data_IF_624812568551
#
_entry.id   IF_624812568551
#
_cell.length_a   1.000
_cell.length_b   1.000
_cell.length_c   1.000
_cell.angle_alpha   90.00
_cell.angle_beta   90.00
_cell.angle_gamma   90.00
#
_symmetry.space_group_name_H-M   'P 1'
#
loop_
_entity.id
_entity.type
_entity.pdbx_description
1 polymer ?
#
# COMPACT_ATOMS: atom_id res chain seq x y z
N UNK A 1 13.04 21.55 -14.87
CA UNK A 1 13.31 20.26 -13.67
C UNK A 1 12.17 20.12 -13.06
N UNK A 2 12.46 18.39 -12.32
CA UNK A 2 10.93 17.88 -11.89
C UNK A 2 10.58 18.38 -10.62
N UNK A 3 9.04 18.59 -10.39
CA UNK A 3 8.66 19.23 -8.93
C UNK A 3 8.62 17.96 -8.12
N UNK A 4 9.19 16.40 -8.20
CA UNK A 4 9.38 15.68 -7.50
C UNK A 4 10.72 15.74 -6.87
N UNK A 5 12.08 16.32 -7.54
CA UNK A 5 12.97 16.73 -7.03
C UNK A 5 13.25 17.71 -5.51
N UNK A 6 12.26 18.77 -5.38
CA UNK A 6 12.23 19.42 -4.14
C UNK A 6 11.62 18.75 -2.58
N UNK A 7 10.66 18.07 -3.09
CA UNK A 7 10.29 16.66 -2.14
C UNK A 7 11.01 15.99 -1.88
N UNK A 8 12.03 15.40 -2.63
CA UNK A 8 12.92 14.47 -2.36
C UNK A 8 14.10 15.09 -1.57
N UNK A 9 14.49 16.03 -1.77
CA UNK A 9 15.65 16.89 -0.95
C UNK A 9 14.98 17.22 0.47
N UNK A 10 13.63 17.42 0.34
CA UNK A 10 12.76 17.61 1.96
C UNK A 10 12.64 16.90 2.91
N UNK A 11 12.36 15.52 2.18
CA UNK A 11 12.24 14.60 2.65
C UNK A 11 13.77 13.84 3.31
N UNK A 12 14.81 14.16 2.38
CA UNK A 12 16.47 13.71 3.00
C UNK A 12 17.00 14.37 4.35
N UNK A 13 16.30 15.87 4.56
CA UNK A 13 17.07 16.75 5.67
C UNK A 13 15.88 16.19 6.46
N UNK A 14 14.65 16.17 6.52
CA UNK A 14 13.58 16.01 7.75
C UNK A 14 14.69 14.39 8.31
N UNK A 15 14.49 13.68 7.56
CA UNK A 15 15.37 11.80 7.60
C UNK A 15 16.69 12.62 8.41
N UNK A 16 17.33 13.67 7.79
CA UNK A 16 18.85 13.78 8.91
C UNK A 16 18.13 14.86 10.04
N UNK A 17 17.18 15.34 10.88
CA UNK A 17 16.59 15.97 11.81
C UNK A 17 16.77 17.31 11.33
N UNK A 18 17.76 17.68 9.96
CA UNK A 18 17.64 19.38 9.59
C UNK A 18 16.15 19.87 9.15
N UNK A 19 14.99 19.84 10.03
CA UNK A 19 13.70 19.96 9.88
C UNK A 19 13.28 21.55 9.31
N UNK A 20 14.48 22.61 9.87
CA UNK A 20 14.67 23.70 9.69
C UNK A 20 14.78 24.18 7.78
N UNK A 21 15.78 23.21 7.37
CA UNK A 21 16.27 22.78 6.05
C UNK A 21 14.97 22.53 5.43
N UNK A 22 14.20 21.23 5.83
CA UNK A 22 13.36 20.34 5.22
C UNK A 22 12.14 21.36 5.14
N UNK A 23 11.81 22.06 5.73
CA UNK A 23 10.89 23.31 5.55
C UNK A 23 10.72 24.10 4.75
N UNK A 24 12.12 24.82 4.22
CA UNK A 24 12.51 25.52 3.11
C UNK A 24 12.28 24.95 1.71
N UNK A 25 12.63 23.46 1.52
CA UNK A 25 12.44 22.99 0.90
C UNK A 25 10.85 22.08 0.40
N UNK A 26 9.96 21.80 1.41
CA UNK A 26 8.41 21.75 1.38
C UNK A 26 8.02 23.22 0.97
N UNK A 27 8.07 24.63 1.60
CA UNK A 27 8.01 25.33 1.24
C UNK A 27 8.30 25.86 -0.36
N UNK A 28 9.06 25.29 -0.73
CA UNK A 28 9.92 25.90 -2.24
C UNK A 28 8.95 24.73 -2.90
N UNK A 29 8.91 23.85 -2.64
CA UNK A 29 7.83 22.76 -3.57
C UNK A 29 6.45 22.97 -3.51
N UNK A 30 5.90 23.43 -2.28
CA UNK A 30 4.34 23.90 -2.24
C UNK A 30 3.99 25.25 -2.87
N UNK A 31 5.51 25.88 -3.55
CA UNK A 31 5.23 27.62 -3.84
C UNK A 31 5.02 27.18 -5.17
N UNK A 32 5.18 25.90 -5.74
CA UNK A 32 4.89 25.84 -7.23
C UNK A 32 3.96 25.20 -7.57
N UNK A 33 2.86 24.59 -6.44
CA UNK A 33 1.48 24.23 -7.31
C UNK A 33 0.67 25.00 -8.17
N UNK A 34 0.71 24.72 -9.48
CA UNK A 34 -0.66 24.82 -9.90
C UNK A 34 -1.63 24.86 -9.36
N UNK A 35 -2.51 26.17 -9.66
CA UNK A 35 -4.00 26.65 -9.95
C UNK A 35 -5.26 25.23 -9.38
N UNK A 36 -4.46 24.24 -10.95
CA UNK A 36 -5.01 22.81 -11.01
C UNK A 36 -5.06 21.88 -9.87
N UNK A 37 -3.81 21.92 -9.18
CA UNK A 37 -3.39 21.05 -8.04
C UNK A 37 -3.61 21.08 -7.17
N UNK A 38 -3.49 22.68 -6.96
CA UNK A 38 -4.45 23.06 -5.62
C UNK A 38 -5.65 22.91 -5.49
N UNK A 39 -6.71 23.01 -6.97
CA UNK A 39 -7.92 22.19 -7.09
C UNK A 39 -8.39 20.93 -6.49
N UNK A 40 -7.58 19.87 -6.98
CA UNK A 40 -7.72 18.25 -7.20
C UNK A 40 -7.01 17.84 -5.70
N UNK A 41 -6.41 18.69 -5.00
CA UNK A 41 -5.95 18.53 -3.62
C UNK A 41 -6.92 18.74 -2.54
N UNK A 42 -7.91 19.82 -2.85
CA UNK A 42 -9.58 19.91 -1.75
C UNK A 42 -10.40 18.75 -2.68
N UNK A 43 -10.14 17.86 -3.76
CA UNK A 43 -11.29 17.32 -4.11
C UNK A 43 -11.24 16.12 -2.73
N UNK A 44 -12.52 15.27 -3.23
CA UNK A 44 -12.78 14.17 -2.37
C UNK A 44 -11.82 13.29 -2.32
N UNK A 45 -10.69 13.04 -3.74
CA UNK A 45 -9.52 12.23 -4.27
C UNK A 45 -8.22 13.00 -3.71
N UNK A 46 -8.08 14.51 -3.00
CA UNK A 46 -7.08 14.74 -3.37
C UNK A 46 -6.12 14.10 -2.36
N UNK A 47 -6.54 13.34 -1.15
CA UNK A 47 -5.25 12.94 -0.70
C UNK A 47 -4.44 11.95 -1.32
N UNK A 48 -5.22 11.49 -2.58
CA UNK A 48 -4.38 10.66 -3.71
C UNK A 48 -3.72 11.13 -4.90
N UNK A 49 -3.19 12.55 -4.63
CA UNK A 49 -2.66 13.08 -6.06
C UNK A 49 -1.55 13.31 -5.48
N UNK A 50 -0.47 12.99 -6.41
CA UNK A 50 1.09 13.05 -5.99
C UNK A 50 1.96 14.62 -5.04
N UNK A 51 0.40 15.73 -5.74
CA UNK A 51 1.34 16.57 -4.72
C UNK A 51 1.19 16.60 -2.90
N UNK A 52 0.27 15.69 -2.69
CA UNK A 52 -0.32 15.59 -1.84
C UNK A 52 0.80 15.17 -0.32
N UNK A 53 1.82 14.50 -0.76
CA UNK A 53 2.97 13.41 -0.21
C UNK A 53 3.58 14.93 0.10
N UNK A 54 3.77 16.42 -0.64
CA UNK A 54 4.73 17.36 0.07
C UNK A 54 3.64 18.36 0.92
N UNK A 55 2.41 18.24 0.98
CA UNK A 55 1.44 18.78 1.93
C UNK A 55 1.67 18.49 3.19
N UNK A 56 1.70 17.02 2.92
CA UNK A 56 2.12 15.93 4.42
C UNK A 56 3.07 15.91 5.07
N UNK A 57 4.08 16.15 4.36
CA UNK A 57 5.40 16.17 5.02
C UNK A 57 5.89 17.44 5.41
N UNK A 58 5.16 18.61 5.11
CA UNK A 58 5.84 19.86 5.38
C UNK A 58 4.87 19.86 6.86
N UNK A 59 3.27 19.54 6.85
CA UNK A 59 2.56 19.35 8.00
C UNK A 59 3.43 18.90 8.51
N UNK A 60 4.26 17.79 8.82
CA UNK A 60 4.43 16.64 9.69
C UNK A 60 6.12 17.49 10.90
N UNK A 61 6.31 18.33 9.40
CA UNK A 61 7.86 19.53 9.50
C UNK A 61 7.52 20.14 10.89
N UNK A 62 6.57 20.37 10.21
CA UNK A 62 5.51 21.96 11.00
C UNK A 62 5.28 21.40 12.59
N UNK A 63 5.03 20.00 12.52
CA UNK A 63 4.37 19.55 13.77
C UNK A 63 5.62 19.53 15.15
N UNK A 64 6.63 18.74 14.33
CA UNK A 64 8.47 18.41 14.52
C UNK A 64 8.46 19.81 15.34
N UNK A 65 8.25 20.86 14.35
CA UNK A 65 8.83 22.33 14.98
C UNK A 65 8.73 22.49 16.08
N UNK A 66 6.68 22.22 16.66
CA UNK A 66 6.09 23.08 17.41
C UNK A 66 5.48 24.35 16.31
N UNK A 67 5.60 24.45 14.82
CA UNK A 67 4.43 25.53 13.98
C UNK A 67 3.41 24.57 14.47
N UNK A 68 2.12 25.64 13.89
CA UNK A 68 0.89 25.13 13.81
C UNK A 68 0.73 25.15 12.09
N UNK A 69 -0.36 24.37 11.65
CA UNK A 69 -0.54 24.06 10.37
C UNK A 69 -1.30 25.36 9.91
N UNK A 70 -0.76 25.76 8.59
CA UNK A 70 -1.34 26.75 7.93
C UNK A 70 -1.90 26.22 6.47
N UNK A 71 -2.95 27.59 6.39
CA UNK A 71 -4.36 26.66 5.10
C UNK A 71 -3.27 26.37 4.20
N UNK A 72 -2.13 26.35 3.75
CA UNK A 72 -1.71 25.45 2.45
C UNK A 72 -1.35 23.74 3.07
N UNK A 73 -0.90 23.92 4.18
CA UNK A 73 -1.45 22.52 5.36
C UNK A 73 -2.68 21.63 5.58
N UNK A 74 -3.77 22.52 5.08
CA UNK A 74 -4.76 22.37 4.90
C UNK A 74 -5.39 21.78 3.70
N UNK A 75 -4.26 22.19 2.43
CA UNK A 75 -5.43 21.88 1.23
C UNK A 75 -5.36 20.01 1.27
N UNK A 76 -4.68 19.27 2.13
CA UNK A 76 -4.69 17.73 1.21
C UNK A 76 -5.41 17.40 2.80
N UNK A 77 -6.70 16.86 2.36
CA UNK A 77 -7.46 16.34 3.55
C UNK A 77 -6.15 15.24 4.17
N UNK A 78 -6.67 14.76 5.35
CA UNK A 78 -6.00 13.36 6.17
C UNK A 78 -6.28 11.96 5.35
N UNK A 79 -5.35 11.14 5.54
CA UNK A 79 -5.53 9.94 5.38
C UNK A 79 -6.52 9.44 5.48
N UNK A 80 -8.27 8.78 5.46
CA UNK A 80 -8.88 8.37 6.10
C UNK A 80 -8.15 7.10 7.07
N UNK A 81 -8.80 6.89 8.46
CA UNK A 81 -8.16 6.03 9.10
C UNK A 81 -8.16 4.62 8.70
N UNK A 82 -9.31 4.28 8.03
CA UNK A 82 -9.02 3.14 7.03
C UNK A 82 -8.04 2.48 6.56
N UNK A 83 -7.42 3.68 5.54
CA UNK A 83 -6.49 3.52 4.78
C UNK A 83 -5.04 3.71 5.34
N UNK A 84 -5.04 4.57 6.34
CA UNK A 84 -3.81 5.19 7.21
C UNK A 84 -2.87 3.59 7.23
N UNK A 85 -3.87 2.20 7.00
CA UNK A 85 -3.20 0.79 7.51
C UNK A 85 -2.57 0.22 5.89
N UNK A 86 -3.06 0.92 5.02
CA UNK A 86 -2.65 0.17 3.35
C UNK A 86 -1.47 1.57 2.53
N UNK A 87 -1.56 2.86 3.32
CA UNK A 87 -0.59 3.83 3.03
C UNK A 87 0.48 4.21 3.90
N UNK A 88 1.13 3.27 4.41
CA UNK A 88 2.53 3.34 5.27
C UNK A 88 3.42 3.97 4.17
N UNK A 89 3.07 4.82 3.08
CA UNK A 89 4.70 5.03 2.39
C UNK A 89 5.70 5.44 2.62
N UNK A 90 5.58 6.44 4.04
CA UNK A 90 6.48 6.94 4.85
C UNK A 90 7.50 5.95 5.35
N UNK A 91 6.74 4.87 5.45
CA UNK A 91 7.21 3.45 6.34
C UNK A 91 8.31 2.41 5.23
N UNK A 92 7.21 2.34 4.00
CA UNK A 92 7.89 1.89 2.80
C UNK A 92 9.61 2.34 2.38
N UNK A 93 9.11 4.14 2.85
CA UNK A 93 10.76 4.77 2.28
C UNK A 93 11.79 4.93 3.26
N UNK A 94 11.60 4.75 4.81
CA UNK A 94 12.42 4.59 5.95
C UNK A 94 12.66 3.68 5.73
N UNK A 95 12.08 2.84 5.56
CA UNK A 95 12.38 1.20 5.15
C UNK A 95 13.65 0.87 4.24
N UNK A 96 13.35 1.57 2.75
CA UNK A 96 14.30 1.95 1.92
C UNK A 96 15.72 2.08 2.15
N UNK A 97 15.60 3.53 3.24
CA UNK A 97 16.70 3.84 3.29
C UNK A 97 17.21 3.19 4.86
N UNK A 98 16.95 2.82 5.43
CA UNK A 98 17.37 1.89 6.37
C UNK A 98 17.75 0.52 6.01
N UNK A 99 17.88 0.19 4.95
CA UNK A 99 18.34 -1.06 4.48
C UNK A 99 17.38 -2.45 5.21
N UNK A 100 16.24 -1.79 5.25
CA UNK A 100 15.19 -2.37 5.92
C UNK A 100 13.71 -2.67 4.75
N UNK A 101 13.99 -2.12 4.01
CA UNK A 101 12.98 -2.61 2.85
C UNK A 101 13.11 -4.40 3.34
N UNK A 102 11.55 -4.60 3.04
CA UNK A 102 11.28 -6.55 2.95
C UNK A 102 11.65 -6.63 1.40
N UNK A 103 13.01 -7.23 1.67
CA UNK A 103 13.42 -7.76 0.30
C UNK A 103 11.92 -8.20 -0.66
N UNK A 104 11.13 -8.73 -0.15
CA UNK A 104 9.77 -9.34 -0.55
C UNK A 104 8.91 -8.95 0.36
N UNK A 105 7.56 -8.71 -0.22
CA UNK A 105 6.20 -8.21 0.21
C UNK A 105 5.17 -9.40 -0.09
N UNK A 106 4.50 -9.54 1.25
CA UNK A 106 3.63 -10.86 1.14
C UNK A 106 2.56 -10.29 1.06
N UNK A 107 1.37 -10.70 -0.23
CA UNK A 107 0.38 -10.14 -0.43
C UNK A 107 -0.49 -11.56 0.20
N UNK A 108 -1.54 -11.51 1.02
CA UNK A 108 -2.53 -12.62 1.79
C UNK A 108 -4.00 -12.53 0.32
N UNK A 109 -3.69 -14.00 0.64
CA UNK A 109 -5.03 -14.11 -0.66
C UNK A 109 -6.04 -15.58 0.01
N UNK A 110 -7.25 -15.19 -0.40
CA UNK A 110 -8.06 -16.64 -0.49
C UNK A 110 -8.30 -17.10 -1.54
N UNK A 111 -7.40 -17.93 -2.20
CA UNK A 111 -7.56 -19.18 -2.98
C UNK A 111 -9.00 -19.14 -3.35
N UNK A 112 -9.52 -19.57 -4.81
CA UNK A 112 -10.86 -19.97 -4.78
C UNK A 112 -11.99 -20.94 -4.51
N UNK A 113 -11.36 -22.07 -3.69
CA UNK A 113 -12.34 -22.78 -2.31
C UNK A 113 -12.19 -21.70 -1.25
N UNK A 114 -11.64 -20.99 -0.60
CA UNK A 114 -11.44 -20.59 0.35
C UNK A 114 -12.25 -19.06 0.38
N UNK A 115 -12.45 -18.58 -0.67
CA UNK A 115 -12.61 -17.04 -1.01
C UNK A 115 -14.47 -17.63 -1.08
N UNK A 116 -14.57 -18.93 -1.52
CA UNK A 116 -16.43 -18.92 -1.73
C UNK A 116 -16.69 -19.01 0.23
N UNK A 117 -15.86 -19.37 1.11
CA UNK A 117 -15.95 -19.34 2.39
C UNK A 117 -15.62 -18.21 2.50
N UNK A 118 -15.19 -17.26 2.45
CA UNK A 118 -14.83 -15.81 2.59
C UNK A 118 -16.22 -15.28 2.56
N UNK A 119 -16.72 -15.60 1.68
CA UNK A 119 -18.01 -14.67 0.74
C UNK A 119 -19.23 -15.18 1.24
N UNK A 120 -19.40 -16.20 1.75
CA UNK A 120 -20.21 -16.45 2.93
C UNK A 120 -20.45 -16.19 4.46
N UNK A 121 -19.00 -16.10 4.55
CA UNK A 121 -18.96 -15.35 6.10
C UNK A 121 -19.10 -13.76 6.13
N UNK A 122 -17.93 -12.83 5.35
CA UNK A 122 -18.38 -11.79 4.72
C UNK A 122 -18.78 -11.61 3.93
N UNK A 123 -19.85 -11.81 3.49
CA UNK A 123 -20.52 -10.76 1.89
C UNK A 123 -20.08 -9.41 1.57
N UNK A 124 -20.42 -8.71 2.58
CA UNK A 124 -20.01 -7.46 2.17
C UNK A 124 -18.62 -7.18 1.53
N UNK A 125 -17.52 -6.99 2.24
CA UNK A 125 -16.37 -7.14 2.14
C UNK A 125 -15.77 -7.79 0.93
N UNK A 126 -16.76 -9.24 0.12
CA UNK A 126 -15.88 -9.91 -1.04
C UNK A 126 -17.40 -10.20 -1.94
N UNK A 127 -17.93 -9.42 -2.09
CA UNK A 127 -19.42 -8.58 -3.26
C UNK A 127 -18.86 -8.91 -4.94
N UNK A 128 -17.60 -8.57 -5.00
CA UNK A 128 -17.05 -8.81 -6.33
C UNK A 128 -16.92 -10.39 -6.74
N UNK A 129 -17.16 -10.51 -7.92
CA UNK A 129 -16.73 -11.88 -8.50
C UNK A 129 -14.93 -12.53 -8.15
N UNK A 130 -15.13 -13.95 -8.39
CA UNK A 130 -14.21 -14.61 -8.29
C UNK A 130 -13.35 -13.50 -9.59
N UNK A 131 -13.37 -13.86 -10.83
CA UNK A 131 -12.90 -13.52 -11.81
C UNK A 131 -12.38 -11.66 -11.68
N UNK A 132 -13.32 -11.19 -11.52
CA UNK A 132 -13.22 -9.75 -10.99
C UNK A 132 -12.16 -9.33 -9.92
N UNK A 133 -12.07 -10.00 -8.94
CA UNK A 133 -11.16 -10.44 -7.89
C UNK A 133 -9.39 -10.92 -8.20
N UNK A 134 -9.36 -11.94 -8.73
CA UNK A 134 -8.40 -12.02 -9.03
C UNK A 134 -7.75 -11.39 -10.22
N UNK A 135 -8.26 -10.81 -11.32
CA UNK A 135 -7.98 -10.27 -12.31
C UNK A 135 -7.54 -8.50 -11.69
N UNK A 136 -8.55 -8.07 -10.96
CA UNK A 136 -8.01 -6.93 -10.57
C UNK A 136 -6.49 -6.87 -9.11
N UNK A 137 -6.29 -7.99 -8.57
CA UNK A 137 -5.18 -8.14 -7.98
C UNK A 137 -4.02 -8.18 -8.66
N UNK A 138 -4.16 -9.36 -9.62
CA UNK A 138 -3.40 -9.55 -10.53
C UNK A 138 -2.22 -8.08 -11.27
N UNK A 139 -3.64 -7.55 -11.53
CA UNK A 139 -3.46 -5.87 -12.25
C UNK A 139 -2.37 -5.31 -11.68
N UNK A 140 -3.26 -5.03 -10.17
CA UNK A 140 -2.64 -4.38 -9.03
C UNK A 140 -1.22 -4.81 -8.62
N UNK A 141 -0.39 -5.51 -8.87
CA UNK A 141 0.11 -6.49 -8.47
C UNK A 141 1.70 -6.39 -9.43
N UNK A 142 1.02 -6.37 -11.06
CA UNK A 142 1.92 -5.55 -11.52
C UNK A 142 2.27 -4.26 -11.75
N UNK A 143 1.46 -3.62 -11.65
CA UNK A 143 1.42 -1.56 -11.40
C UNK A 143 2.58 -2.27 -10.73
N UNK A 144 2.18 -2.86 -9.41
CA UNK A 144 3.54 -2.47 -8.11
C UNK A 144 5.09 -3.04 -8.87
N UNK A 145 4.94 -4.43 -9.40
CA UNK A 145 6.16 -4.81 -9.77
C UNK A 145 7.08 -4.38 -10.67
N UNK A 146 5.89 -3.38 -11.67
CA UNK A 146 6.77 -2.20 -12.75
C UNK A 146 7.47 -1.07 -12.04
N UNK A 147 6.73 -0.67 -10.65
CA UNK A 147 7.15 0.50 -10.20
C UNK A 147 8.02 0.12 -9.70
N UNK A 148 9.11 -1.01 -9.17
CA UNK A 148 10.11 -0.99 -8.62
C UNK A 148 10.17 -1.94 -7.28
N UNK A 149 8.96 -2.12 -6.86
CA UNK A 149 8.38 -2.81 -5.57
C UNK A 149 9.30 -3.85 -5.22
N UNK A 150 9.99 -4.77 -4.13
CA UNK A 150 10.49 -5.60 -4.14
C UNK A 150 9.67 -6.90 -4.35
N UNK A 151 10.61 -8.08 -3.97
CA UNK A 151 9.18 -9.06 -4.91
C UNK A 151 8.39 -9.45 -4.35
N UNK A 152 7.10 -10.47 -4.86
CA UNK A 152 6.04 -10.43 -4.12
C UNK A 152 5.99 -11.79 -4.38
N UNK A 153 5.92 -12.25 -2.73
CA UNK A 153 5.04 -13.52 -2.40
C UNK A 153 3.51 -13.68 -2.06
N UNK A 154 2.89 -14.48 -2.65
CA UNK A 154 0.88 -14.62 -2.44
C UNK A 154 1.34 -15.68 -1.01
N UNK A 155 0.62 -15.08 -0.67
CA UNK A 155 -0.10 -15.91 1.02
C UNK A 155 -1.28 -16.51 0.94
N UNK A 156 -1.11 -17.38 0.32
CA UNK A 156 -2.74 -18.24 0.15
C UNK A 156 -3.06 -18.18 2.25
N UNK A 157 -4.20 -17.88 2.63
CA UNK A 157 -5.02 -18.14 3.50
C UNK A 157 -6.56 -18.77 3.90
N UNK A 158 -6.58 -19.89 4.79
CA UNK A 158 -8.07 -19.82 5.11
C UNK A 158 -8.58 -18.97 5.84
N UNK A 159 -9.76 -19.33 5.64
CA UNK A 159 -10.96 -18.56 6.65
C UNK A 159 -10.84 -18.80 8.18
N UNK A 160 -10.80 -20.36 8.12
CA UNK A 160 -10.42 -20.51 9.58
C UNK A 160 -9.62 -20.20 10.10
N UNK A 161 -8.08 -20.82 9.93
CA UNK A 161 -6.52 -19.86 10.27
C UNK A 161 -6.90 -18.62 10.63
N UNK A 162 -7.08 -17.65 9.28
CA UNK A 162 -7.36 -16.14 9.48
C UNK A 162 -8.25 -15.89 10.71
N UNK A 163 -9.22 -16.68 11.29
CA UNK A 163 -10.11 -16.23 12.36
C UNK A 163 -9.44 -17.10 13.64
N UNK A 164 -8.79 -17.61 13.66
CA UNK A 164 -8.63 -18.50 14.74
C UNK A 164 -7.12 -17.15 14.97
N UNK A 165 -6.45 -16.91 14.44
CA UNK A 165 -5.03 -15.71 14.64
C UNK A 165 -6.05 -14.51 15.04
N UNK A 166 -7.17 -14.00 14.61
CA UNK A 166 -7.43 -13.15 14.89
C UNK A 166 -8.12 -13.17 16.55
N UNK A 167 -9.25 -14.37 16.86
CA UNK A 167 -9.28 -14.35 17.90
C UNK A 167 -8.42 -14.58 18.85
N UNK A 168 -6.69 -14.93 19.23
CA UNK A 168 -5.71 -15.01 20.04
C UNK A 168 -5.33 -13.63 19.87
N UNK A 169 -5.37 -12.87 18.92
CA UNK A 169 -5.12 -11.24 19.08
C UNK A 169 -6.10 -10.18 19.59
N UNK A 170 -7.65 -10.74 19.88
CA UNK A 170 -8.10 -10.05 20.42
C UNK A 170 -8.96 -8.72 18.68
N UNK A 171 -8.65 -9.52 18.06
CA UNK A 171 -8.87 -8.14 16.62
C UNK A 171 -10.11 -8.82 15.82
N UNK A 172 -9.86 -8.13 14.65
CA UNK A 172 -10.59 -8.40 13.43
C UNK A 172 -10.46 -9.49 12.76
N UNK A 173 -10.69 -10.06 11.87
CA UNK A 173 -9.70 -11.16 10.73
C UNK A 173 -10.20 -10.36 9.45
N UNK A 174 -11.35 -8.89 9.50
CA UNK A 174 -11.10 -8.21 8.24
C UNK A 174 -10.22 -7.13 8.13
N UNK A 175 -9.28 -6.94 9.66
CA UNK A 175 -8.43 -5.89 9.62
C UNK A 175 -7.27 -5.63 9.20
N UNK A 176 -7.10 -5.18 8.08
CA UNK A 176 -5.50 -5.34 6.80
C UNK A 176 -4.75 -5.56 7.30
N UNK A 177 -4.36 -4.71 8.78
CA UNK A 177 -3.04 -5.22 9.55
C UNK A 177 -2.91 -6.09 9.96
N UNK A 178 -4.27 -6.96 10.57
CA UNK A 178 -4.39 -8.16 11.32
C UNK A 178 -3.81 -8.79 10.18
N UNK A 179 -4.26 -9.01 8.77
CA UNK A 179 -3.90 -9.89 7.71
C UNK A 179 -2.34 -9.34 7.45
N UNK A 180 -1.92 -8.78 7.22
CA UNK A 180 -0.47 -8.41 7.09
C UNK A 180 0.02 -9.25 7.70
N UNK A 181 0.09 -9.05 9.32
CA UNK A 181 0.79 -10.01 10.58
C UNK A 181 0.52 -11.48 10.16
N UNK A 182 -0.71 -11.41 9.59
CA UNK A 182 -1.11 -12.94 9.80
C UNK A 182 0.25 -14.19 8.88
N UNK A 183 0.24 -12.92 7.54
CA UNK A 183 0.86 -13.29 6.47
C UNK A 183 2.37 -13.33 6.44
N UNK A 184 3.10 -12.84 7.65
CA UNK A 184 4.13 -12.62 8.25
C UNK A 184 4.23 -14.23 8.78
N UNK A 185 3.42 -14.55 9.50
CA UNK A 185 3.97 -15.76 10.11
C UNK A 185 4.09 -16.85 9.47
N UNK A 186 3.57 -17.11 7.91
CA UNK A 186 3.11 -18.28 6.86
C UNK A 186 4.92 -18.91 6.59
N UNK A 187 5.13 -19.24 7.21
CA UNK A 187 6.58 -20.49 6.51
C UNK A 187 6.81 -20.10 4.88
N UNK A 188 7.57 -19.92 4.57
CA UNK A 188 8.14 -19.28 2.79
C UNK A 188 7.68 -20.21 2.38
N UNK A 189 7.91 -21.43 2.58
CA UNK A 189 7.29 -23.03 1.79
C UNK A 189 5.77 -22.97 1.43
N UNK A 190 4.96 -22.29 2.26
CA UNK A 190 3.54 -21.94 2.32
C UNK A 190 2.98 -20.67 1.45
N UNK A 191 4.33 -20.41 0.39
CA UNK A 191 3.57 -18.71 -0.13
C UNK A 191 4.50 -19.05 -1.45
N UNK A 192 3.84 -18.65 -2.25
CA UNK A 192 3.91 -19.08 -4.07
C UNK A 192 4.69 -17.63 -4.38
N UNK A 193 5.85 -17.50 -4.99
CA UNK A 193 6.46 -16.50 -5.69
C UNK A 193 5.60 -15.95 -6.83
N UNK A 194 5.41 -14.82 -6.85
CA UNK A 194 4.91 -14.04 -7.68
C UNK A 194 5.48 -13.13 -8.77
N UNK A 195 5.71 -12.84 -9.86
CA UNK A 195 5.01 -14.26 -11.07
C UNK A 195 5.15 -15.68 -11.19
N UNK A 196 4.26 -16.72 -10.83
CA UNK A 196 4.72 -18.25 -10.80
C UNK A 196 5.19 -18.03 -12.00
N UNK A 197 6.06 -19.39 -12.23
CA UNK A 197 5.95 -19.75 -14.11
C UNK A 197 5.26 -19.83 -14.62
N UNK A 198 4.98 -19.52 -16.14
CA UNK A 198 3.80 -19.66 -17.05
C UNK A 198 2.92 -21.00 -16.61
N UNK A 199 4.00 -21.89 -16.37
CA UNK A 199 3.35 -23.33 -16.82
C UNK A 199 2.74 -24.05 -15.93
N UNK A 200 3.32 -23.39 -14.20
CA UNK A 200 3.04 -24.17 -13.30
C UNK A 200 1.46 -23.73 -12.85
N UNK A 201 0.52 -24.46 -11.29
CA UNK A 201 -1.01 -23.85 -11.57
C UNK A 201 -1.06 -22.33 -10.85
N UNK A 202 -2.23 -21.95 -11.34
CA UNK A 202 -2.30 -20.45 -10.73
C UNK A 202 -2.63 -20.56 -9.04
N UNK A 203 -1.43 -19.36 -9.15
CA UNK A 203 -1.85 -18.60 -7.48
C UNK A 203 -3.27 -18.47 -6.93
N UNK A 204 -4.21 -18.12 -7.64
CA UNK A 204 -5.63 -18.09 -7.38
C UNK A 204 -6.11 -19.51 -6.95
N UNK A 205 -5.26 -21.08 -7.31
CA UNK A 205 -5.90 -21.92 -6.64
C UNK A 205 -6.82 -22.37 -7.58
N UNK A 206 -6.67 -21.88 -8.91
CA UNK A 206 -8.09 -23.21 -10.23
C UNK A 206 -7.15 -24.07 -10.38
N UNK A 207 -5.97 -24.49 -10.43
CA UNK A 207 -5.32 -25.46 -11.06
C UNK A 207 -4.81 -25.62 -12.16
N UNK A 208 -5.72 -24.39 -12.66
CA UNK A 208 -4.94 -23.76 -14.38
C UNK A 208 -3.49 -23.68 -14.62
N UNK A 209 -2.68 -23.49 -15.33
CA UNK A 209 -1.32 -22.86 -16.10
C UNK A 209 -1.82 -21.74 -15.88
N UNK A 210 -0.77 -20.78 -14.89
CA UNK A 210 -0.74 -19.62 -14.81
C UNK A 210 -1.32 -18.67 -15.87
N UNK A 211 -0.47 -19.24 -16.85
CA UNK A 211 -0.70 -18.43 -18.56
C UNK A 211 -1.77 -18.67 -19.66
N UNK A 212 -2.74 -18.98 -18.57
CA UNK A 212 -4.32 -19.38 -19.39
C UNK A 212 -4.86 -18.90 -17.96
N UNK A 213 -4.79 -18.47 -16.86
CA UNK A 213 -5.77 -18.23 -15.84
C UNK A 213 -5.40 -16.73 -15.72
N UNK A 214 -4.95 -16.64 -14.26
CA UNK A 214 -4.80 -14.50 -13.93
C UNK A 214 -3.76 -14.32 -14.92
N UNK A 215 -2.37 -15.24 -14.94
CA UNK A 215 -1.15 -14.95 -16.55
C UNK A 215 -2.05 -14.58 -17.42
N UNK A 216 -2.89 -14.65 -17.84
CA UNK A 216 -3.50 -14.60 -19.21
C UNK A 216 -3.91 -12.68 -19.83
N UNK A 217 -3.73 -12.26 -19.15
CA UNK A 217 -3.73 -10.89 -19.02
C UNK A 217 -2.88 -10.36 -19.28
N UNK A 218 -1.81 -10.80 -19.70
CA UNK A 218 -0.47 -10.31 -19.98
C UNK A 218 0.36 -10.90 -21.07
#
# INVERSE_FOLDING_TARGET
MDDGHCTLVAELLAERGDLHGALRWYDRAVARLSAEESRALKGPDGWMQMSSVMIRGRREVRRQLGLVPDTTDELAPAVPPQRQRLVDVDGVRDAVVSGRVPRQMRMLIFQRPERAEARRRWPQEHDTTDDEHYQAAERRWRELANGGVPAIRVAPATVADLCEFADRTGESPLDPALKVRYSETLPEEHTIAWPPPRNSPCWCGSTAKYKKCCGRAV
#
